data_IF_428959677671
#
_entry.id   IF_428959677671
#
_cell.length_a   1.000
_cell.length_b   1.000
_cell.length_c   1.000
_cell.angle_alpha   90.00
_cell.angle_beta   90.00
_cell.angle_gamma   90.00
#
_symmetry.space_group_name_H-M   'P 1'
#
loop_
_entity.id
_entity.type
_entity.pdbx_description
1 polymer ?
#
# COMPACT_ATOMS: atom_id res chain seq x y z
N UNK A 1 -38.26 -12.34 49.51
CA UNK A 1 -38.64 -13.79 48.77
C UNK A 1 -38.08 -14.04 47.34
N UNK A 2 -37.41 -15.04 47.56
CA UNK A 2 -35.91 -14.96 47.26
C UNK A 2 -35.19 -15.74 46.07
N UNK A 3 -33.92 -15.89 45.21
CA UNK A 3 -32.96 -16.84 44.85
C UNK A 3 -33.21 -16.34 43.44
N UNK A 4 -31.88 -16.47 43.07
CA UNK A 4 -31.63 -16.80 42.05
C UNK A 4 -31.06 -18.66 41.54
N UNK A 5 -30.72 -19.59 40.74
CA UNK A 5 -29.43 -19.72 40.40
C UNK A 5 -28.96 -19.60 38.84
N UNK A 6 -27.66 -19.68 38.48
CA UNK A 6 -27.34 -20.00 37.36
C UNK A 6 -26.69 -21.44 37.20
N UNK A 7 -26.48 -22.06 36.16
CA UNK A 7 -25.41 -22.89 35.89
C UNK A 7 -25.48 -23.82 34.65
N UNK A 8 -24.52 -23.50 33.51
CA UNK A 8 -23.76 -24.56 33.29
C UNK A 8 -24.22 -25.88 32.92
N UNK A 9 -24.00 -26.21 31.53
CA UNK A 9 -24.01 -27.63 30.40
C UNK A 9 -23.56 -27.18 29.30
N UNK A 10 -22.57 -27.54 28.32
CA UNK A 10 -21.67 -28.74 28.54
C UNK A 10 -20.33 -28.58 27.92
N UNK A 11 -19.57 -28.83 28.43
CA UNK A 11 -18.04 -28.68 28.41
C UNK A 11 -17.89 -30.47 27.57
N UNK A 12 -19.28 -31.24 27.51
CA UNK A 12 -19.33 -32.52 27.37
C UNK A 12 -18.84 -32.72 25.51
N UNK A 13 -19.56 -31.92 24.71
CA UNK A 13 -19.63 -31.92 23.18
C UNK A 13 -17.99 -31.64 22.64
N UNK A 14 -17.31 -31.24 23.01
CA UNK A 14 -15.85 -30.39 22.64
C UNK A 14 -14.88 -32.21 23.09
N UNK A 15 -15.19 -32.54 24.51
CA UNK A 15 -14.13 -33.54 24.85
C UNK A 15 -14.35 -34.82 23.90
N UNK A 16 -15.86 -35.20 23.63
CA UNK A 16 -15.97 -35.75 23.03
C UNK A 16 -15.34 -36.26 21.48
N UNK A 17 -15.16 -35.25 20.31
CA UNK A 17 -14.80 -34.84 19.41
C UNK A 17 -13.08 -35.44 19.40
N UNK A 18 -12.18 -34.87 20.55
CA UNK A 18 -10.91 -35.13 20.76
C UNK A 18 -10.95 -36.39 21.06
N UNK A 19 -11.63 -36.63 22.07
CA UNK A 19 -11.39 -38.53 22.27
C UNK A 19 -11.53 -39.35 20.60
N UNK A 20 -12.66 -38.88 19.96
CA UNK A 20 -12.47 -39.90 18.57
C UNK A 20 -10.97 -39.38 17.85
N UNK A 21 -10.53 -38.52 17.79
CA UNK A 21 -9.41 -38.11 17.13
C UNK A 21 -8.12 -38.48 17.82
N UNK A 22 -8.02 -39.09 18.64
CA UNK A 22 -6.90 -40.00 19.27
C UNK A 22 -7.02 -41.18 19.65
N UNK A 23 -8.02 -41.79 19.62
CA UNK A 23 -8.05 -43.31 19.43
C UNK A 23 -7.71 -43.69 18.44
N UNK A 24 -6.69 -44.13 17.95
CA UNK A 24 -6.25 -45.57 16.49
C UNK A 24 -4.97 -45.73 17.40
N UNK A 25 -5.05 -47.00 17.78
CA UNK A 25 -3.90 -47.85 18.66
C UNK A 25 -3.41 -48.82 17.07
N UNK A 26 -2.19 -49.07 17.68
CA UNK A 26 -1.52 -49.46 16.32
C UNK A 26 -1.58 -51.47 16.03
N UNK A 27 -1.16 -51.97 14.93
CA UNK A 27 -0.76 -52.66 14.46
C UNK A 27 -0.58 -53.11 12.54
N UNK A 28 0.70 -53.54 12.49
CA UNK A 28 1.15 -54.23 11.43
C UNK A 28 1.52 -53.82 9.86
N UNK A 29 2.35 -53.88 9.51
CA UNK A 29 3.12 -53.51 8.21
C UNK A 29 2.45 -54.85 7.08
N UNK A 30 2.63 -54.29 6.27
CA UNK A 30 3.83 -55.00 4.44
C UNK A 30 3.48 -53.73 3.94
N UNK A 31 4.44 -54.54 3.20
CA UNK A 31 5.12 -53.53 1.41
C UNK A 31 5.86 -52.15 1.50
N UNK A 32 6.83 -52.76 1.01
CA UNK A 32 7.79 -51.10 0.50
C UNK A 32 6.84 -50.47 -0.38
N UNK A 33 6.47 -49.39 -0.37
CA UNK A 33 5.90 -48.39 -1.78
C UNK A 33 7.55 -47.50 -1.84
N UNK A 34 7.68 -47.92 -2.86
CA UNK A 34 9.08 -47.28 -3.15
C UNK A 34 9.13 -45.36 -2.99
N UNK A 35 9.40 -44.93 -2.37
CA UNK A 35 9.28 -43.52 -1.94
C UNK A 35 10.37 -42.64 -3.07
N UNK A 36 11.27 -43.06 -3.71
CA UNK A 36 11.81 -42.72 -4.46
C UNK A 36 11.25 -42.25 -5.99
N UNK A 37 10.13 -42.89 -6.40
CA UNK A 37 9.72 -42.70 -7.37
C UNK A 37 8.49 -41.42 -7.36
N UNK A 38 7.48 -41.13 -6.06
CA UNK A 38 7.12 -39.88 -5.99
C UNK A 38 7.81 -38.70 -5.74
N UNK A 39 8.91 -38.87 -4.96
CA UNK A 39 9.82 -37.57 -4.85
C UNK A 39 10.45 -37.10 -6.24
N UNK A 40 10.67 -38.01 -6.99
CA UNK A 40 10.97 -37.70 -8.55
C UNK A 40 9.81 -37.25 -9.06
N UNK A 41 8.94 -37.45 -8.81
CA UNK A 41 7.78 -36.71 -10.05
C UNK A 41 7.50 -35.19 -8.97
N UNK A 42 8.30 -35.02 -7.92
CA UNK A 42 7.66 -33.33 -7.44
C UNK A 42 8.70 -32.38 -7.61
N UNK A 43 10.38 -33.07 -7.80
CA UNK A 43 11.55 -32.72 -8.80
C UNK A 43 11.05 -32.18 -9.84
N UNK A 44 10.21 -33.29 -11.07
CA UNK A 44 10.42 -32.74 -12.14
C UNK A 44 9.62 -31.83 -12.46
N UNK A 45 8.54 -31.71 -11.89
CA UNK A 45 7.34 -30.44 -12.01
C UNK A 45 8.39 -29.31 -11.42
N UNK A 46 9.33 -28.68 -10.68
CA UNK A 46 10.11 -27.79 -10.14
C UNK A 46 11.22 -27.59 -11.53
N UNK A 47 11.07 -28.10 -12.45
CA UNK A 47 11.86 -27.97 -13.45
C UNK A 47 11.48 -27.13 -14.91
N UNK A 48 10.33 -26.82 -14.64
CA UNK A 48 9.91 -25.38 -15.70
C UNK A 48 10.14 -24.61 -15.58
N UNK A 49 11.48 -23.94 -16.43
CA UNK A 49 12.41 -22.77 -17.26
C UNK A 49 12.33 -21.48 -15.66
N UNK A 50 13.55 -21.40 -15.22
CA UNK A 50 13.88 -20.09 -13.92
C UNK A 50 13.46 -18.94 -14.52
N UNK A 51 12.69 -18.62 -15.35
CA UNK A 51 12.19 -17.34 -16.03
C UNK A 51 10.35 -16.68 -15.73
N UNK A 52 9.75 -18.09 -14.93
CA UNK A 52 8.36 -17.46 -14.39
C UNK A 52 8.11 -17.40 -12.94
N UNK A 53 8.87 -17.79 -12.16
CA UNK A 53 8.46 -18.03 -10.46
C UNK A 53 9.31 -16.56 -9.75
N UNK A 54 9.07 -15.87 -10.54
CA UNK A 54 9.30 -14.29 -9.71
C UNK A 54 8.20 -12.84 -9.26
N UNK A 55 7.16 -13.10 -9.83
CA UNK A 55 6.55 -12.18 -9.69
C UNK A 55 4.78 -12.51 -9.84
N UNK A 56 4.25 -12.04 -8.53
CA UNK A 56 2.57 -11.81 -8.13
C UNK A 56 1.95 -11.46 -9.12
N UNK A 57 1.55 -11.70 -10.39
CA UNK A 57 0.74 -10.75 -11.38
C UNK A 57 -0.08 -10.09 -11.15
N UNK A 58 -0.86 -10.65 -9.59
CA UNK A 58 -2.06 -9.42 -9.61
C UNK A 58 -1.88 -8.14 -8.77
N UNK A 59 -0.34 -8.25 -8.57
CA UNK A 59 0.46 -7.24 -7.39
C UNK A 59 0.21 -5.93 -8.51
N UNK A 60 0.36 -5.86 -9.98
CA UNK A 60 0.21 -4.31 -10.64
C UNK A 60 -0.93 -3.90 -10.68
N UNK A 61 -2.27 -4.97 -11.24
CA UNK A 61 -3.61 -4.88 -11.08
C UNK A 61 -4.13 -4.22 -9.58
N UNK A 62 -3.78 -4.80 -8.75
CA UNK A 62 -3.84 -4.51 -7.20
C UNK A 62 -3.82 -2.78 -6.75
N UNK A 63 -2.18 -2.16 -7.93
CA UNK A 63 -1.71 -0.89 -8.02
C UNK A 63 -2.83 -0.13 -8.77
N UNK A 64 -2.84 -0.29 -9.71
CA UNK A 64 -4.12 -0.03 -10.93
C UNK A 64 -5.64 0.13 -10.06
N UNK A 65 -6.12 -0.65 -9.58
CA UNK A 65 -7.43 -0.51 -8.68
C UNK A 65 -7.15 0.18 -7.77
N UNK A 66 -5.91 0.21 -6.82
CA UNK A 66 -6.03 1.23 -5.68
C UNK A 66 -5.63 2.73 -6.68
N UNK A 67 -5.42 3.08 -7.46
CA UNK A 67 -5.05 4.15 -8.31
C UNK A 67 -6.46 4.76 -8.54
N UNK A 68 -7.15 3.84 -9.06
CA UNK A 68 -7.91 3.99 -10.25
C UNK A 68 -9.29 4.49 -8.69
N UNK A 69 -9.65 4.01 -8.04
CA UNK A 69 -10.54 4.03 -6.63
C UNK A 69 -10.23 5.48 -6.46
N UNK A 70 -9.04 6.03 -6.37
CA UNK A 70 -8.64 7.14 -5.56
C UNK A 70 -8.79 8.50 -6.74
N UNK A 71 -9.18 8.20 -7.88
CA UNK A 71 -9.47 8.93 -8.94
C UNK A 71 -11.08 8.89 -9.09
N UNK A 72 -11.34 8.02 -8.91
CA UNK A 72 -13.25 7.26 -9.07
C UNK A 72 -13.65 8.27 -7.77
N UNK A 73 -12.57 7.95 -6.80
CA UNK A 73 -13.46 8.72 -5.32
C UNK A 73 -13.33 10.14 -5.17
N UNK A 74 -12.33 10.73 -6.08
CA UNK A 74 -12.44 12.42 -5.87
C UNK A 74 -13.31 12.63 -6.92
N UNK A 75 -13.46 11.90 -8.29
CA UNK A 75 -14.32 12.32 -9.28
C UNK A 75 -15.77 12.51 -8.49
N UNK A 76 -16.07 11.70 -7.22
CA UNK A 76 -16.95 11.52 -6.83
C UNK A 76 -17.77 12.61 -5.77
N UNK A 77 -16.59 12.98 -4.99
CA UNK A 77 -16.16 13.78 -3.94
C UNK A 77 -16.14 15.38 -4.94
N UNK A 78 -15.57 15.74 -5.86
CA UNK A 78 -15.96 17.33 -6.13
C UNK A 78 -17.06 17.39 -7.37
N UNK A 79 -17.78 16.19 -7.61
CA UNK A 79 -19.15 16.62 -8.24
C UNK A 79 -20.58 16.78 -7.46
N UNK A 80 -19.98 15.92 -5.90
CA UNK A 80 -21.27 16.03 -4.94
C UNK A 80 -22.03 14.95 -5.10
N UNK A 81 -21.69 13.67 -5.78
CA UNK A 81 -22.27 12.47 -5.94
C UNK A 81 -21.92 11.34 -5.13
N UNK A 82 -22.58 11.33 -4.11
CA UNK A 82 -22.36 10.26 -2.82
C UNK A 82 -22.53 8.49 -3.47
N UNK A 83 -21.44 7.84 -3.61
CA UNK A 83 -21.54 6.31 -3.69
C UNK A 83 -21.22 5.83 -2.31
N UNK A 84 -21.51 5.24 -1.67
CA UNK A 84 -20.92 4.47 -0.15
C UNK A 84 -19.72 3.44 -0.62
N UNK A 85 -18.57 3.46 -0.34
CA UNK A 85 -17.02 2.81 -0.63
C UNK A 85 -16.41 3.51 -1.44
N UNK A 86 -16.91 3.41 -2.79
CA UNK A 86 -16.11 4.43 -3.91
C UNK A 86 -16.04 5.73 -3.34
N UNK A 87 -16.90 6.09 -3.19
CA UNK A 87 -17.05 7.76 -2.28
C UNK A 87 -15.69 8.14 -1.62
N UNK A 88 -14.57 7.17 -0.97
CA UNK A 88 -13.99 6.97 0.35
C UNK A 88 -11.95 7.13 -0.56
N UNK A 89 -11.34 7.77 -1.44
CA UNK A 89 -10.46 7.54 -1.33
C UNK A 89 -9.37 6.98 -0.66
N UNK A 90 -9.34 7.47 0.67
CA UNK A 90 -8.30 7.24 1.64
C UNK A 90 -7.94 5.36 1.61
N UNK A 91 -9.24 4.69 1.31
CA UNK A 91 -9.28 3.40 1.11
C UNK A 91 -8.63 2.81 -0.16
N UNK A 92 -8.28 3.17 -1.21
CA UNK A 92 -7.26 3.21 -1.86
C UNK A 92 -6.10 3.41 -1.62
N UNK A 93 -6.28 4.69 -0.78
CA UNK A 93 -4.20 4.75 -0.09
C UNK A 93 -3.90 3.49 0.70
N UNK A 94 -4.99 3.26 1.47
CA UNK A 94 -5.10 2.27 2.62
C UNK A 94 -3.95 0.83 1.92
N UNK A 95 -4.68 0.46 0.33
CA UNK A 95 -4.26 -0.68 -0.23
C UNK A 95 -2.53 -0.33 -0.79
N UNK A 96 -2.68 0.82 -1.46
CA UNK A 96 -1.22 1.23 -1.53
C UNK A 96 -0.43 0.99 -0.58
N UNK A 97 -0.36 1.33 0.78
CA UNK A 97 0.30 1.51 2.00
C UNK A 97 0.33 -0.35 2.07
N UNK A 98 -0.41 -0.96 2.24
CA UNK A 98 0.05 -2.58 2.57
C UNK A 98 0.02 -3.35 1.60
N UNK A 99 0.22 -2.46 -0.26
CA UNK A 99 0.71 -2.93 -1.00
C UNK A 99 2.19 -2.64 -0.45
N UNK A 100 2.70 -1.20 -0.07
CA UNK A 100 3.98 -1.24 -0.32
C UNK A 100 4.93 -2.02 0.94
N UNK A 101 3.70 -2.73 2.02
CA UNK A 101 4.35 -3.29 3.31
C UNK A 101 5.12 -5.15 2.51
N UNK A 102 3.54 -5.15 1.73
CA UNK A 102 4.22 -6.35 1.04
C UNK A 102 4.84 -6.71 0.21
N UNK A 103 5.12 -5.84 -0.68
CA UNK A 103 6.34 -5.64 -1.93
C UNK A 103 7.80 -5.62 -1.20
N UNK A 104 7.93 -4.46 -0.41
CA UNK A 104 8.75 -4.25 0.65
C UNK A 104 9.26 -5.59 1.19
N UNK A 105 9.02 -5.98 1.63
CA UNK A 105 8.93 -7.48 2.02
C UNK A 105 9.48 -8.73 1.04
N UNK A 106 8.63 -8.49 0.21
CA UNK A 106 8.76 -9.82 -0.89
C UNK A 106 10.21 -9.75 -1.44
N UNK A 107 10.50 -8.21 -1.92
CA UNK A 107 11.51 -7.89 -2.94
C UNK A 107 12.87 -7.78 -1.45
N UNK A 108 12.96 -7.93 -0.39
CA UNK A 108 13.68 -8.08 0.47
C UNK A 108 14.18 -10.04 0.81
N UNK A 109 13.07 -10.42 1.00
CA UNK A 109 13.27 -11.70 0.75
C UNK A 109 13.84 -12.34 -0.49
N UNK A 110 13.60 -11.69 -1.46
CA UNK A 110 14.02 -12.25 -2.91
C UNK A 110 15.55 -11.64 -3.17
N UNK A 111 16.32 -11.07 -1.99
CA UNK A 111 17.20 -10.88 -2.43
C UNK A 111 18.17 -10.28 -0.97
N UNK A 112 17.77 -11.13 -0.29
CA UNK A 112 18.48 -11.63 1.26
C UNK A 112 19.89 -12.11 1.20
N UNK A 113 19.84 -12.70 -0.08
CA UNK A 113 21.20 -13.91 0.25
C UNK A 113 22.28 -13.13 -0.85
N UNK A 114 21.58 -12.13 -1.77
CA UNK A 114 22.67 -11.22 -2.87
C UNK A 114 22.72 -9.88 -2.43
N UNK A 115 22.21 -9.26 -1.15
CA UNK A 115 22.04 -7.88 -0.59
C UNK A 115 21.43 -8.17 0.64
N UNK A 116 22.51 -8.40 1.94
CA UNK A 116 22.25 -9.07 3.18
C UNK A 116 22.25 -7.17 3.83
N UNK A 117 21.20 -7.22 4.81
CA UNK A 117 20.91 -5.89 5.44
C UNK A 117 21.31 -5.63 6.59
N UNK A 118 22.36 -6.28 6.74
CA UNK A 118 23.57 -6.35 7.73
C UNK A 118 24.64 -4.99 7.39
N UNK A 119 24.81 -4.96 5.94
CA UNK A 119 25.90 -4.33 5.09
C UNK A 119 24.98 -3.11 4.76
N UNK A 120 25.41 -1.92 5.50
CA UNK A 120 25.29 -0.54 5.57
C UNK A 120 25.28 -0.36 4.07
N UNK A 121 25.71 -0.87 2.86
CA UNK A 121 25.52 -0.72 1.59
C UNK A 121 24.45 -0.82 0.92
N UNK A 122 23.72 -1.98 1.43
CA UNK A 122 22.46 -2.42 1.12
C UNK A 122 21.35 -1.16 1.33
N UNK A 123 21.59 -1.09 2.51
CA UNK A 123 20.18 0.82 2.63
C UNK A 123 20.85 1.56 1.68
N UNK A 124 21.97 2.15 1.47
CA UNK A 124 21.98 2.86 0.61
C UNK A 124 21.59 2.71 -1.39
N UNK A 125 21.51 1.08 -1.15
CA UNK A 125 21.09 1.04 -2.60
C UNK A 125 19.50 0.54 -2.33
N UNK A 126 18.91 0.31 -1.10
CA UNK A 126 17.72 0.52 -1.54
C UNK A 126 16.97 1.84 -1.28
N UNK A 127 17.38 2.73 -0.52
CA UNK A 127 17.11 4.20 -0.45
C UNK A 127 17.66 4.78 -2.07
N UNK A 128 18.46 4.73 -2.61
CA UNK A 128 18.73 5.04 -3.67
C UNK A 128 16.92 4.78 -4.86
N UNK A 129 17.28 3.46 -4.63
CA UNK A 129 16.46 3.50 -6.12
C UNK A 129 15.14 3.61 -5.70
N UNK A 130 14.64 3.75 -4.75
CA UNK A 130 13.22 3.81 -4.07
C UNK A 130 13.07 5.48 -4.35
N UNK A 131 14.41 6.63 -3.59
CA UNK A 131 14.36 7.74 -4.49
C UNK A 131 14.02 7.96 -5.30
N UNK A 132 14.95 7.67 -6.19
CA UNK A 132 14.83 8.02 -7.57
C UNK A 132 13.25 7.04 -8.23
N UNK A 133 12.78 6.52 -7.64
CA UNK A 133 11.50 5.61 -8.42
C UNK A 133 10.12 6.88 -7.97
N UNK A 134 10.30 7.75 -6.82
CA UNK A 134 9.34 9.25 -6.95
C UNK A 134 9.86 10.52 -6.96
N UNK A 135 11.06 10.37 -6.53
CA UNK A 135 11.58 12.81 -6.53
C UNK A 135 11.32 12.64 -8.17
N UNK A 136 11.73 12.02 -8.84
CA UNK A 136 11.80 12.58 -10.48
C UNK A 136 10.33 13.27 -10.75
N UNK A 137 9.29 12.44 -10.77
CA UNK A 137 7.87 12.99 -11.14
C UNK A 137 8.06 14.45 -10.16
N UNK A 138 7.51 13.43 -8.49
CA UNK A 138 6.80 13.93 -7.58
C UNK A 138 7.60 15.84 -7.84
N UNK A 139 8.79 16.07 -8.11
CA UNK A 139 9.80 17.26 -8.14
C UNK A 139 8.83 18.06 -9.33
N UNK A 140 8.43 17.58 -10.43
CA UNK A 140 8.19 18.21 -11.56
C UNK A 140 6.74 18.45 -11.68
N UNK A 141 5.93 17.56 -10.76
CA UNK A 141 4.42 17.95 -10.21
C UNK A 141 4.52 18.94 -8.86
N UNK A 142 5.10 18.89 -8.23
CA UNK A 142 5.34 20.22 -7.24
C UNK A 142 5.40 21.42 -7.57
N UNK A 143 6.67 21.25 -8.74
CA UNK A 143 6.53 22.26 -9.54
C UNK A 143 5.45 23.27 -9.87
N UNK A 144 5.11 22.25 -11.21
CA UNK A 144 3.49 22.51 -11.32
C UNK A 144 2.47 23.12 -10.57
N UNK A 145 2.32 22.11 -9.22
CA UNK A 145 1.42 22.49 -8.36
C UNK A 145 1.03 23.75 -7.83
N UNK A 146 2.76 24.22 -7.32
CA UNK A 146 2.80 25.47 -6.70
C UNK A 146 2.70 26.49 -8.02
N UNK A 147 2.85 26.58 -8.99
CA UNK A 147 3.04 27.60 -10.40
C UNK A 147 1.46 28.12 -10.73
N UNK A 148 0.92 26.71 -10.61
CA UNK A 148 -1.07 26.31 -10.61
C UNK A 148 -1.63 26.62 -9.61
N UNK A 149 -1.22 26.52 -8.06
CA UNK A 149 -1.51 27.15 -7.11
C UNK A 149 -2.67 28.00 -7.43
N UNK A 150 -2.99 29.43 -7.77
CA UNK A 150 -4.07 30.02 -7.45
C UNK A 150 -4.95 29.72 -8.44
N UNK A 151 -4.64 29.27 -9.62
CA UNK A 151 -5.79 28.89 -10.51
C UNK A 151 -6.76 27.46 -9.60
N UNK A 152 -5.93 26.56 -8.98
CA UNK A 152 -6.13 25.25 -8.73
C UNK A 152 -7.27 25.88 -7.20
N UNK A 153 -7.25 26.62 -6.69
CA UNK A 153 -7.58 27.73 -5.37
C UNK A 153 -8.80 27.91 -5.99
N UNK A 154 -9.28 28.67 -6.89
CA UNK A 154 -10.56 29.17 -7.77
C UNK A 154 -11.23 28.56 -7.90
N UNK A 155 -10.60 26.78 -8.47
CA UNK A 155 -11.40 26.16 -8.71
C UNK A 155 -11.78 25.30 -7.87
N UNK A 156 -10.97 25.25 -6.85
CA UNK A 156 -11.58 24.78 -5.52
C UNK A 156 -12.51 25.41 -4.93
N UNK A 157 -12.34 26.68 -5.07
CA UNK A 157 -14.01 27.68 -4.40
C UNK A 157 -14.93 27.53 -4.81
N UNK A 158 -14.55 27.14 -6.30
CA UNK A 158 -16.03 27.08 -7.27
C UNK A 158 -16.86 25.95 -6.92
N UNK A 159 -15.80 24.99 -6.76
CA UNK A 159 -16.50 23.61 -6.24
C UNK A 159 -16.98 23.30 -5.04
N UNK A 160 -16.22 24.01 -4.08
CA UNK A 160 -16.86 24.07 -2.11
C UNK A 160 -18.25 24.83 -2.32
N UNK A 161 -18.37 26.12 -3.16
CA UNK A 161 -19.03 27.10 -2.71
C UNK A 161 -20.46 26.08 -3.43
N UNK A 162 -20.53 25.41 -4.71
CA UNK A 162 -21.80 24.70 -5.43
C UNK A 162 -21.87 23.72 -4.68
N UNK A 163 -20.99 23.01 -3.38
CA UNK A 163 -21.58 21.70 -3.00
C UNK A 163 -21.59 22.20 -1.48
N UNK A 164 -21.95 23.39 -0.57
CA UNK A 164 -21.71 23.73 0.22
C UNK A 164 -21.13 23.66 1.38
N UNK A 165 -19.75 23.29 1.09
CA UNK A 165 -18.86 22.65 1.76
C UNK A 165 -18.07 23.96 2.21
N UNK A 166 -18.04 24.25 3.46
CA UNK A 166 -16.24 24.84 3.74
C UNK A 166 -15.48 24.88 3.10
N UNK A 167 -15.07 26.11 2.79
CA UNK A 167 -13.63 26.16 1.47
C UNK A 167 -12.67 25.97 2.20
N UNK A 168 -11.83 25.34 1.38
CA UNK A 168 -10.23 24.75 2.20
C UNK A 168 -9.71 26.15 2.35
N UNK A 169 -8.27 25.86 3.51
CA UNK A 169 -7.67 26.33 3.70
C UNK A 169 -6.15 27.19 2.58
N UNK A 170 -6.40 28.37 2.12
CA UNK A 170 -5.57 28.88 1.11
C UNK A 170 -4.47 28.41 1.47
N UNK A 171 -3.88 28.05 2.10
CA UNK A 171 -1.73 27.91 2.40
C UNK A 171 -1.99 26.39 1.55
N UNK A 172 -3.20 25.23 1.82
CA UNK A 172 -2.83 24.19 0.75
C UNK A 172 -2.54 24.53 -0.83
N UNK A 173 -3.20 25.82 -1.18
CA UNK A 173 -2.79 26.05 -2.84
C UNK A 173 -1.89 26.56 -2.53
N UNK A 174 -2.01 27.93 -1.96
CA UNK A 174 -1.01 29.72 -1.93
C UNK A 174 0.30 29.68 -1.41
N UNK A 175 1.05 28.26 -0.16
CA UNK A 175 2.23 28.51 0.29
C UNK A 175 3.51 28.47 -1.19
N UNK A 176 3.69 29.43 -1.03
CA UNK A 176 4.99 29.36 -2.49
C UNK A 176 6.14 29.35 -0.79
N UNK A 177 6.09 29.50 0.42
CA UNK A 177 7.31 30.12 1.35
C UNK A 177 8.13 29.27 1.26
N UNK A 178 9.34 29.28 1.59
CA UNK A 178 10.59 28.47 1.39
C UNK A 178 10.72 27.50 1.83
N UNK A 179 9.74 27.44 3.51
CA UNK A 179 9.93 26.73 4.30
C UNK A 179 9.01 25.32 3.72
N UNK A 180 7.87 25.70 3.43
CA UNK A 180 6.91 24.82 2.77
C UNK A 180 7.60 23.49 1.43
N UNK A 181 8.83 24.42 0.54
CA UNK A 181 9.45 24.44 -0.49
C UNK A 181 10.23 23.25 0.10
N UNK A 182 10.98 23.81 1.06
CA UNK A 182 12.39 23.02 1.30
C UNK A 182 11.59 21.94 2.42
N UNK A 183 10.40 21.61 2.88
CA UNK A 183 9.64 20.52 3.56
C UNK A 183 9.66 19.29 2.35
N UNK A 184 8.95 19.80 1.07
CA UNK A 184 8.64 19.05 0.18
C UNK A 184 9.89 18.32 -0.81
N UNK A 185 10.82 19.35 -1.20
CA UNK A 185 12.13 18.83 -1.59
C UNK A 185 12.69 17.62 -0.77
N UNK A 186 12.55 17.55 0.91
CA UNK A 186 13.18 16.52 1.73
C UNK A 186 12.39 15.51 1.84
N UNK A 187 11.38 15.76 1.13
CA UNK A 187 10.13 14.80 1.93
C UNK A 187 9.65 14.59 3.44
N UNK A 188 10.41 15.94 4.12
CA UNK A 188 10.21 16.47 5.55
C UNK A 188 8.66 16.79 5.84
N UNK A 189 7.82 17.18 5.15
CA UNK A 189 6.75 18.01 4.96
C UNK A 189 5.51 16.82 6.04
N UNK A 190 5.58 15.65 5.72
CA UNK A 190 4.59 14.80 6.23
C UNK A 190 5.17 14.43 7.88
N UNK A 191 6.05 15.27 8.73
CA UNK A 191 6.46 14.67 9.53
C UNK A 191 5.50 16.15 10.64
N UNK A 192 5.00 17.05 10.00
CA UNK A 192 4.85 18.24 10.46
C UNK A 192 3.23 18.44 9.75
N UNK A 193 1.90 18.35 11.23
CA UNK A 193 1.04 18.39 10.62
C UNK A 193 0.80 19.68 9.85
N UNK A 194 1.50 21.07 10.29
CA UNK A 194 1.26 21.87 10.01
C UNK A 194 1.53 22.20 7.75
N UNK A 195 2.55 21.66 7.84
CA UNK A 195 2.85 21.10 6.25
C UNK A 195 2.46 20.06 5.38
N UNK A 196 1.87 19.05 6.12
CA UNK A 196 1.33 17.75 5.85
C UNK A 196 0.43 18.21 4.76
N UNK A 197 -0.06 19.01 4.48
CA UNK A 197 -1.40 19.44 3.29
C UNK A 197 -1.35 20.83 2.97
N UNK A 198 0.19 21.08 2.77
CA UNK A 198 0.16 22.24 1.87
C UNK A 198 0.52 22.43 0.61
N UNK A 199 0.24 21.48 -0.26
CA UNK A 199 0.07 21.57 -2.26
C UNK A 199 -1.17 21.34 -2.56
N UNK A 200 -1.22 21.17 -3.66
CA UNK A 200 -2.54 20.90 -4.09
C UNK A 200 -2.55 19.28 -4.56
N UNK A 201 -1.64 19.01 -4.32
CA UNK A 201 -0.78 17.42 -4.98
C UNK A 201 -2.15 16.66 -3.74
N UNK A 202 -1.96 15.22 -4.17
CA UNK A 202 -2.02 13.99 -2.95
C UNK A 202 -1.06 13.59 -2.24
N UNK A 203 0.11 14.56 -2.04
CA UNK A 203 1.57 14.27 -1.38
C UNK A 203 1.70 14.17 -0.40
N UNK A 204 0.63 13.82 0.35
CA UNK A 204 1.03 13.75 1.98
C UNK A 204 1.04 12.23 2.17
N UNK A 205 0.47 10.95 1.29
CA UNK A 205 0.83 10.07 1.57
C UNK A 205 1.92 9.46 0.88
N UNK A 206 2.82 10.64 0.27
CA UNK A 206 4.24 10.16 -0.79
C UNK A 206 5.29 10.34 0.60
N UNK A 207 4.95 11.40 1.20
CA UNK A 207 5.21 12.04 2.70
C UNK A 207 5.62 10.60 3.64
N UNK A 208 4.54 9.82 3.94
CA UNK A 208 4.48 8.97 4.54
C UNK A 208 5.23 7.78 3.89
N UNK A 209 5.25 7.43 2.56
CA UNK A 209 5.66 6.62 1.84
C UNK A 209 7.15 6.75 2.08
N UNK A 210 7.88 7.91 1.95
CA UNK A 210 9.62 8.32 2.33
C UNK A 210 10.14 7.64 3.96
N UNK A 211 8.70 7.93 4.76
CA UNK A 211 8.73 7.55 6.11
C UNK A 211 8.97 5.81 6.30
N UNK A 212 8.46 5.36 5.62
CA UNK A 212 8.08 3.73 5.32
C UNK A 212 9.98 3.54 4.64
N UNK A 213 9.98 3.97 3.72
CA UNK A 213 11.20 3.69 3.20
C UNK A 213 12.50 3.99 4.69
N UNK A 214 12.70 4.94 4.92
CA UNK A 214 13.32 5.12 6.14
C UNK A 214 13.43 4.10 7.06
N UNK A 215 12.62 3.89 7.60
CA UNK A 215 12.41 3.07 8.56
C UNK A 215 12.68 1.71 8.59
N UNK A 216 12.85 1.10 6.97
CA UNK A 216 11.97 -0.46 6.93
C UNK A 216 13.55 -1.27 6.95
N UNK A 217 14.83 -0.55 6.37
CA UNK A 217 16.24 -1.35 7.05
C UNK A 217 15.90 -1.63 8.51
N UNK A 218 15.66 -1.09 9.70
CA UNK A 218 15.68 -1.49 10.72
C UNK A 218 13.87 -2.26 10.86
N UNK A 219 13.47 -1.89 10.54
CA UNK A 219 12.11 -3.20 10.50
C UNK A 219 12.98 -4.76 10.22
N UNK A 220 13.44 -4.87 9.28
CA UNK A 220 13.74 -5.98 8.76
C UNK A 220 15.10 -6.48 9.86
N UNK A 221 16.25 -6.08 9.93
CA UNK A 221 16.69 -6.08 11.05
C UNK A 221 15.99 -6.93 12.39
N UNK A 222 14.87 -5.74 13.09
CA UNK A 222 14.08 -6.55 14.28
C UNK A 222 13.46 -8.09 13.73
N UNK A 223 13.13 -8.08 12.58
CA UNK A 223 12.34 -9.21 12.10
C UNK A 223 13.01 -10.24 12.19
N UNK A 224 14.66 -10.20 11.51
CA UNK A 224 15.56 -10.98 11.64
C UNK A 224 15.53 -11.13 13.28
N UNK A 225 15.45 -10.51 14.42
CA UNK A 225 16.10 -10.48 15.28
C UNK A 225 14.91 -11.11 16.16
N UNK A 226 13.65 -11.32 15.71
CA UNK A 226 12.43 -11.44 16.99
C UNK A 226 11.16 -12.24 16.07
N UNK A 227 11.45 -12.72 14.90
CA UNK A 227 10.31 -13.17 13.28
C UNK A 227 9.51 -12.03 13.22
N UNK A 228 8.73 -12.30 12.12
CA UNK A 228 7.54 -11.53 11.52
C UNK A 228 6.39 -11.20 12.57
N UNK A 229 5.99 -12.06 13.54
CA UNK A 229 5.12 -11.47 14.18
C UNK A 229 5.70 -10.70 15.54
N UNK A 230 6.37 -11.15 16.28
CA UNK A 230 7.14 -10.48 17.65
C UNK A 230 7.61 -8.60 16.75
N UNK A 231 8.04 -8.68 15.82
CA UNK A 231 8.21 -7.74 15.37
C UNK A 231 7.11 -6.89 15.07
N UNK A 232 6.13 -7.53 14.40
CA UNK A 232 5.35 -6.49 14.11
C UNK A 232 4.29 -6.33 15.28
N UNK A 233 4.14 -6.94 16.62
CA UNK A 233 3.56 -6.75 17.73
C UNK A 233 4.54 -5.26 18.29
N UNK A 234 6.02 -5.08 18.14
CA UNK A 234 6.47 -4.51 18.62
C UNK A 234 6.11 -3.31 18.37
N UNK A 235 6.32 -3.18 16.80
CA UNK A 235 5.78 -1.53 15.65
C UNK A 235 4.69 -1.67 16.09
N UNK A 236 3.82 -2.28 16.19
CA UNK A 236 2.36 -1.70 16.52
C UNK A 236 2.17 -1.24 17.68
N UNK A 237 2.98 -1.76 19.03
CA UNK A 237 2.98 -1.62 20.48
C UNK A 237 3.54 0.07 20.22
N UNK A 238 4.12 0.52 19.61
CA UNK A 238 5.35 1.59 19.62
C UNK A 238 4.69 2.91 18.79
N UNK A 239 4.13 2.08 18.00
CA UNK A 239 2.88 2.77 16.84
C UNK A 239 1.88 3.33 17.51
N UNK A 240 1.35 2.86 18.36
CA UNK A 240 -0.05 2.89 19.12
C UNK A 240 0.08 4.10 20.19
N UNK A 241 1.48 3.15 20.89
CA UNK A 241 2.38 4.80 22.05
C UNK A 241 2.43 5.80 21.65
N UNK A 242 2.97 6.07 20.20
CA UNK A 242 3.50 7.49 19.70
C UNK A 242 1.89 8.45 19.16
N UNK A 243 1.18 7.30 19.12
CA UNK A 243 -0.59 8.10 18.84
C UNK A 243 -1.09 8.60 20.10
N UNK A 244 -1.16 7.84 20.95
CA UNK A 244 -1.67 8.11 22.19
C UNK A 244 -0.73 9.45 22.82
N UNK A 245 0.69 9.81 22.34
CA UNK A 245 1.02 10.24 23.14
C UNK A 245 0.45 11.96 21.93
N UNK A 246 0.74 11.49 20.37
CA UNK A 246 -0.01 12.64 20.06
C UNK A 246 -1.36 12.93 20.19
N UNK A 247 -2.30 12.21 20.65
CA UNK A 247 -3.67 12.51 20.89
C UNK A 247 -3.49 13.22 22.78
N UNK A 248 -3.15 12.81 23.22
CA UNK A 248 -2.29 14.09 24.23
C UNK A 248 -2.16 14.85 24.39
N UNK A 249 -0.95 15.41 23.78
CA UNK A 249 -0.79 16.20 23.07
C UNK A 249 -1.47 17.50 22.17
N UNK A 250 -2.70 16.88 22.21
CA UNK A 250 -3.82 17.70 21.10
C UNK A 250 -2.93 17.82 19.56
N UNK A 251 -2.24 17.00 19.33
CA UNK A 251 -1.46 17.29 17.94
C UNK A 251 -2.29 16.54 16.98
N UNK A 252 -3.14 17.35 16.16
CA UNK A 252 -3.56 16.62 14.79
C UNK A 252 -3.23 16.88 14.10
N UNK A 253 -3.16 16.22 12.82
CA UNK A 253 -2.62 15.60 11.16
C UNK A 253 -3.94 16.19 10.55
N UNK A 254 -3.89 17.19 9.84
CA UNK A 254 -5.29 17.31 8.73
C UNK A 254 -5.31 16.17 7.71
N UNK A 255 -4.42 15.58 7.59
CA UNK A 255 -4.11 13.70 6.76
C UNK A 255 -3.48 13.02 7.75
N UNK A 256 -2.93 11.29 7.63
CA UNK A 256 -2.56 11.05 8.53
C UNK A 256 -1.34 10.56 7.60
N UNK A 257 -0.26 11.58 7.53
CA UNK A 257 0.78 11.42 7.19
C UNK A 257 2.35 11.18 7.80
N UNK A 258 1.73 11.02 9.17
CA UNK A 258 2.89 10.65 10.05
C UNK A 258 2.73 9.13 10.26
N UNK A 259 4.36 8.36 10.15
CA UNK A 259 4.48 7.43 9.96
C UNK A 259 3.53 6.22 11.12
N UNK A 260 3.45 6.75 12.15
CA UNK A 260 2.89 5.65 13.42
C UNK A 260 0.72 5.80 13.07
N UNK A 261 0.52 7.02 12.31
CA UNK A 261 -0.76 6.77 11.80
C UNK A 261 -1.43 5.77 10.89
N UNK A 262 -0.56 5.04 10.34
CA UNK A 262 -0.78 4.17 9.75
C UNK A 262 0.02 3.43 9.34
N UNK A 263 0.92 3.11 10.37
CA UNK A 263 1.97 1.49 10.67
C UNK A 263 1.18 0.60 10.40
N UNK A 264 0.01 0.30 11.30
CA UNK A 264 -0.94 -0.86 11.42
C UNK A 264 -1.01 -1.29 9.97
N UNK A 265 -1.89 -0.78 9.20
CA UNK A 265 -1.33 -0.59 7.52
C UNK A 265 -0.63 -1.55 7.06
N UNK A 266 0.20 -0.63 6.89
CA UNK A 266 1.74 -1.38 6.66
C UNK A 266 2.26 -2.41 7.14
N UNK A 267 2.34 -2.89 8.37
CA UNK A 267 2.35 -4.04 8.93
C UNK A 267 1.40 -4.90 8.45
N UNK A 268 -0.02 -4.92 8.18
CA UNK A 268 -0.59 -5.92 7.65
C UNK A 268 -0.02 -6.76 6.46
N UNK A 269 0.49 -5.74 5.48
CA UNK A 269 1.17 -6.26 4.33
C UNK A 269 2.66 -7.17 4.52
N UNK A 270 3.26 -6.47 5.37
CA UNK A 270 4.14 -6.95 5.53
C UNK A 270 3.91 -8.63 6.37
N UNK A 271 3.33 -8.75 7.14
CA UNK A 271 3.18 -10.19 7.69
C UNK A 271 1.91 -10.71 6.63
N UNK A 272 1.78 -10.41 6.00
CA UNK A 272 1.42 -11.61 5.01
C UNK A 272 2.28 -11.90 3.94
N UNK A 273 3.33 -10.70 3.45
CA UNK A 273 4.54 -11.07 2.92
C UNK A 273 5.22 -11.78 3.58
N UNK A 274 5.58 -12.24 5.12
CA UNK A 274 6.29 -12.62 5.73
C UNK A 274 6.05 -14.61 6.04
N UNK A 275 4.57 -14.70 5.39
CA UNK A 275 4.45 -15.72 5.68
C UNK A 275 5.31 -17.26 4.14
N UNK A 276 5.16 -16.12 3.51
CA UNK A 276 6.08 -16.89 2.13
C UNK A 276 7.44 -17.23 2.10
N UNK A 277 7.76 -16.76 3.09
CA UNK A 277 9.69 -17.43 3.54
C UNK A 277 9.38 -18.64 4.62
N UNK A 278 8.13 -18.84 5.15
CA UNK A 278 7.92 -20.03 5.94
C UNK A 278 8.33 -21.25 5.96
N UNK A 279 9.06 -22.30 6.17
CA UNK A 279 8.90 -23.40 5.62
C UNK A 279 7.64 -24.39 6.09
N UNK A 280 7.19 -23.61 6.86
CA UNK A 280 5.91 -24.13 7.47
C UNK A 280 4.90 -22.94 7.55
N UNK A 281 4.10 -22.47 6.24
CA UNK A 281 3.40 -21.28 6.23
C UNK A 281 1.63 -21.76 7.33
N UNK A 282 1.68 -20.41 8.68
CA UNK A 282 0.77 -20.23 9.04
C UNK A 282 -0.21 -19.61 8.57
N UNK A 283 -0.84 -19.48 7.24
CA UNK A 283 -1.51 -18.19 6.38
C UNK A 283 -2.49 -17.67 7.45
N UNK A 284 -3.57 -18.35 7.74
CA UNK A 284 -4.56 -18.23 8.77
C UNK A 284 -4.16 -17.43 9.61
N UNK A 285 -3.08 -17.27 10.59
CA UNK A 285 -2.35 -16.65 11.94
C UNK A 285 -2.38 -15.17 11.01
N UNK A 286 -1.42 -15.39 10.16
CA UNK A 286 -1.11 -14.14 9.80
C UNK A 286 -2.13 -13.12 9.41
N UNK A 287 -3.40 -13.95 8.94
CA UNK A 287 -4.73 -13.21 8.24
C UNK A 287 -4.74 -12.88 9.46
N UNK A 288 -5.42 -13.68 10.72
CA UNK A 288 -6.20 -13.16 11.83
C UNK A 288 -5.10 -12.10 12.49
N UNK A 289 -3.79 -11.71 12.34
CA UNK A 289 -3.29 -10.83 13.12
C UNK A 289 -2.94 -9.70 11.91
N UNK A 290 -3.12 -9.65 10.77
CA UNK A 290 -3.36 -8.63 9.86
C UNK A 290 -4.76 -7.93 10.04
N UNK A 291 -5.77 -8.58 10.00
CA UNK A 291 -7.24 -8.35 10.46
C UNK A 291 -7.20 -7.71 11.80
N UNK A 292 -6.39 -8.18 13.23
CA UNK A 292 -6.53 -7.53 14.32
C UNK A 292 -5.42 -5.94 14.10
N UNK A 293 -4.94 -6.32 14.05
CA UNK A 293 -3.69 -4.81 13.32
C UNK A 293 -5.09 -3.38 12.26
N UNK A 294 -5.27 -4.30 11.14
CA UNK A 294 -6.34 -3.35 11.00
C UNK A 294 -7.19 -3.13 11.46
N UNK A 295 -7.71 -3.75 12.03
CA UNK A 295 -9.06 -3.36 13.39
C UNK A 295 -8.63 -2.16 14.24
N UNK A 296 -7.57 -1.46 14.59
CA UNK A 296 -6.75 -0.45 15.31
C UNK A 296 -7.20 0.94 14.76
N UNK A 297 -7.58 1.81 15.43
CA UNK A 297 -7.97 2.92 15.33
C UNK A 297 -6.79 4.33 15.52
N UNK A 298 -5.72 3.89 14.55
CA UNK A 298 -4.51 5.04 15.02
C UNK A 298 -4.86 5.61 14.58
N UNK A 299 -5.67 6.40 13.42
CA UNK A 299 -5.87 7.58 12.82
C UNK A 299 -7.26 8.25 13.55
N UNK A 300 -8.24 9.14 13.16
CA UNK A 300 -9.16 9.62 13.29
C UNK A 300 -10.01 8.16 13.49
N UNK A 301 -11.03 8.60 14.02
CA UNK A 301 -12.29 7.58 14.73
C UNK A 301 -13.27 7.09 13.12
N UNK A 302 -13.01 5.85 12.89
CA UNK A 302 -13.58 5.16 11.36
C UNK A 302 -14.91 4.74 11.96
N UNK A 303 -15.83 5.29 11.29
CA UNK A 303 -17.14 4.54 11.33
C UNK A 303 -17.65 3.36 10.75
N UNK A 304 -18.53 2.33 11.43
CA UNK A 304 -18.32 0.87 11.11
C UNK A 304 -17.94 0.54 9.96
N UNK A 305 -18.96 1.32 8.90
CA UNK A 305 -18.57 1.34 7.26
C UNK A 305 -17.24 0.86 6.69
N UNK A 306 -16.36 1.89 7.57
CA UNK A 306 -14.96 1.99 7.15
C UNK A 306 -14.11 1.41 7.47
N UNK A 307 -13.99 0.58 8.91
CA UNK A 307 -13.63 -0.67 9.43
C UNK A 307 -14.38 -1.65 8.61
N UNK A 308 -15.58 -2.04 8.92
CA UNK A 308 -15.75 -3.11 8.06
C UNK A 308 -15.00 -3.49 6.15
N UNK A 309 -15.00 -2.15 5.88
CA UNK A 309 -14.18 -1.92 4.24
C UNK A 309 -12.49 -2.28 4.40
N UNK A 310 -11.78 -1.90 5.55
CA UNK A 310 -10.49 -2.28 5.73
C UNK A 310 -10.24 -3.09 6.12
N UNK A 311 -11.54 -4.20 6.69
CA UNK A 311 -11.11 -5.73 6.80
C UNK A 311 -11.83 -6.52 5.52
N UNK A 312 -12.49 -6.46 4.72
CA UNK A 312 -12.46 -6.76 3.63
C UNK A 312 -11.46 -6.78 2.56
N UNK A 313 -10.73 -5.41 2.35
CA UNK A 313 -9.92 -5.11 1.79
C UNK A 313 -8.78 -5.57 2.34
N UNK A 314 -8.24 -6.04 3.76
CA UNK A 314 -6.96 -7.25 4.10
C UNK A 314 -7.69 -8.27 3.67
N UNK A 315 -8.83 -8.91 3.86
CA UNK A 315 -8.79 -10.08 3.33
C UNK A 315 -8.89 -10.66 2.12
N UNK A 316 -9.74 -9.74 1.01
CA UNK A 316 -9.37 -9.78 -0.72
C UNK A 316 -8.02 -9.44 -0.52
N UNK A 317 -6.90 -9.02 -0.20
CA UNK A 317 -5.78 -9.09 -0.39
C UNK A 317 -4.93 -10.24 -0.34
N UNK A 318 -5.15 -10.42 0.99
CA UNK A 318 -4.76 -12.35 1.23
C UNK A 318 -5.44 -13.22 0.59
N UNK A 319 -6.42 -12.98 0.08
CA UNK A 319 -7.02 -14.23 -0.89
C UNK A 319 -6.22 -13.53 -2.14
N UNK A 320 -6.32 -12.51 -2.89
CA UNK A 320 -5.61 -12.12 -3.76
C UNK A 320 -4.18 -13.13 -3.83
N UNK A 321 -2.90 -12.25 -3.18
CA UNK A 321 -1.58 -12.95 -2.80
C UNK A 321 -0.83 -14.00 -2.62
N UNK A 322 -2.31 -14.93 -1.96
CA UNK A 322 -1.72 -15.98 -1.25
C UNK A 322 -2.92 -17.17 -2.10
N UNK A 323 -3.53 -17.12 -3.03
CA UNK A 323 -4.56 -17.75 -3.81
C UNK A 323 -3.75 -18.81 -3.76
N UNK A 324 -2.60 -19.22 -3.88
CA UNK A 324 -2.17 -21.01 -3.85
C UNK A 324 -2.43 -21.67 -2.68
N UNK A 325 -2.36 -21.05 -1.28
CA UNK A 325 -2.48 -21.83 -0.10
C UNK A 325 -4.12 -21.85 0.27
N UNK A 326 -4.92 -21.06 -0.57
CA UNK A 326 -7.00 -21.29 -0.37
C UNK A 326 -7.23 -22.40 -0.83
N UNK A 327 -8.00 -23.66 -0.28
CA UNK A 327 -8.37 -24.50 -0.35
C UNK A 327 -9.82 -24.49 -1.30
N UNK A 328 -9.81 -25.67 -2.10
CA UNK A 328 -10.85 -25.57 -2.66
C UNK A 328 -11.68 -24.64 -4.03
N UNK A 329 -12.84 -23.91 -4.16
CA UNK A 329 -13.30 -23.19 -4.72
C UNK A 329 -12.42 -21.63 -4.74
N UNK A 330 -12.51 -21.57 -3.28
CA UNK A 330 -11.74 -20.04 -3.03
C UNK A 330 -10.55 -20.15 -3.66
N UNK A 331 -9.61 -21.07 -3.37
CA UNK A 331 -8.33 -20.57 -4.33
C UNK A 331 -8.32 -20.82 -5.92
N UNK A 332 -9.53 -21.00 -6.69
CA UNK A 332 -9.84 -21.45 -7.81
C UNK A 332 -10.29 -20.07 -8.62
N UNK A 333 -11.10 -19.65 -7.33
CA UNK A 333 -11.83 -17.96 -7.75
C UNK A 333 -10.74 -17.00 -7.49
N UNK A 334 -9.89 -16.89 -6.02
CA UNK A 334 -8.57 -16.12 -6.17
C UNK A 334 -8.04 -16.15 -7.19
N UNK A 335 -7.57 -17.35 -7.58
CA UNK A 335 -6.53 -17.64 -9.27
C UNK A 335 -6.96 -17.01 -10.32
N UNK A 336 -8.40 -17.20 -11.10
CA UNK A 336 -9.11 -16.27 -11.59
C UNK A 336 -8.83 -14.93 -11.72
N UNK A 337 -9.01 -14.46 -10.54
CA UNK A 337 -9.06 -13.03 -10.23
C UNK A 337 -7.51 -12.31 -10.31
N UNK A 338 -6.79 -12.75 -9.44
CA UNK A 338 -5.63 -12.27 -9.68
C UNK A 338 -4.83 -12.76 -10.98
N UNK A 339 -5.01 -13.70 -11.98
CA UNK A 339 -4.64 -14.04 -13.00
C UNK A 339 -5.64 -12.68 -13.93
N UNK A 340 -6.61 -12.29 -13.73
CA UNK A 340 -7.11 -11.06 -14.84
C UNK A 340 -6.44 -10.10 -14.49
N UNK A 341 -5.95 -9.75 -13.10
CA UNK A 341 -5.33 -8.45 -12.66
C UNK A 341 -3.79 -8.27 -12.82
N UNK A 342 -3.35 -9.64 -13.19
CA UNK A 342 -2.02 -9.80 -13.68
C UNK A 342 -1.79 -9.30 -15.55
N UNK A 343 -3.77 -9.37 -16.35
CA UNK A 343 -3.42 -9.79 -17.26
C UNK A 343 -2.94 -7.79 -18.15
N UNK A 344 -3.15 -7.84 -19.39
CA UNK A 344 -2.27 -6.72 -20.20
C UNK A 344 -2.83 -5.34 -20.12
N UNK A 345 -4.27 -4.98 -19.73
CA UNK A 345 -4.30 -3.62 -19.77
C UNK A 345 -4.27 -3.31 -17.69
N UNK A 346 -4.50 -4.03 -17.04
CA UNK A 346 -4.22 -3.82 -15.48
C UNK A 346 -2.94 -3.89 -15.37
N UNK A 347 -1.72 -4.48 -15.91
CA UNK A 347 -0.62 -4.48 -15.86
C UNK A 347 0.36 -2.71 -16.37
N UNK A 348 -0.46 -2.63 -17.37
CA UNK A 348 -0.25 -1.22 -17.44
C UNK A 348 -0.12 -0.48 -16.90
N UNK A 349 -1.63 -0.39 -16.84
CA UNK A 349 -2.27 0.76 -15.53
C UNK A 349 -1.70 0.39 -14.10
N UNK A 350 -1.00 -0.87 -14.26
CA UNK A 350 -0.21 -0.86 -12.45
C UNK A 350 1.10 0.07 -12.62
N UNK A 351 1.99 -0.02 -14.05
CA UNK A 351 2.87 0.80 -13.94
C UNK A 351 2.81 2.02 -13.65
N UNK A 352 1.50 2.69 -14.50
CA UNK A 352 1.04 4.28 -14.68
C UNK A 352 0.57 4.43 -13.32
N UNK A 353 0.25 3.77 -12.18
CA UNK A 353 -0.49 3.87 -10.94
C UNK A 353 0.19 5.29 -10.46
N UNK A 354 1.81 5.09 -10.32
CA UNK A 354 1.94 6.54 -9.67
C UNK A 354 2.16 7.55 -9.81
N UNK A 355 1.93 7.96 -11.13
CA UNK A 355 2.01 9.09 -12.21
C UNK A 355 0.13 9.34 -11.91
N UNK A 356 -0.88 8.32 -12.33
CA UNK A 356 -2.25 9.00 -12.27
C UNK A 356 -2.44 9.37 -10.81
N UNK A 357 -2.06 8.18 -9.80
CA UNK A 357 -2.25 8.83 -8.20
C UNK A 357 -1.54 10.06 -8.36
N UNK A 358 -0.50 10.92 -8.75
CA UNK A 358 -0.09 12.23 -8.47
C UNK A 358 -0.87 12.99 -9.21
N UNK A 359 -0.75 12.90 -10.83
CA UNK A 359 -1.93 14.17 -11.38
C UNK A 359 -3.08 14.41 -11.48
N UNK A 360 -3.67 13.39 -10.75
CA UNK A 360 -5.11 13.32 -11.38
C UNK A 360 -5.80 14.45 -10.61
N UNK A 361 -5.21 15.15 -9.67
CA UNK A 361 -5.68 16.06 -8.62
C UNK A 361 -5.32 17.84 -9.83
N UNK A 362 -4.73 17.95 -10.36
CA UNK A 362 -4.15 18.94 -11.21
C UNK A 362 -4.76 18.74 -12.54
N UNK A 363 -5.40 17.39 -12.72
CA UNK A 363 -6.66 17.70 -14.06
C UNK A 363 -7.69 18.08 -13.46
N UNK A 364 -8.37 17.07 -12.63
CA UNK A 364 -9.68 16.78 -12.02
C UNK A 364 -10.13 18.32 -11.80
N UNK A 365 -9.79 19.35 -10.53
CA UNK A 365 -10.09 19.74 -10.09
C UNK A 365 -10.63 20.89 -10.89
N UNK A 366 -9.67 21.50 -12.18
CA UNK A 366 -10.04 22.49 -12.87
C UNK A 366 -11.38 21.88 -13.97
N UNK A 367 -11.10 20.30 -13.99
CA UNK A 367 -12.10 20.41 -15.23
C UNK A 367 -13.55 19.79 -14.43
N UNK A 368 -13.11 19.89 -13.21
CA UNK A 368 -15.07 19.41 -11.98
C UNK A 368 -15.73 21.17 -11.81
N UNK A 369 -14.69 21.93 -11.79
CA UNK A 369 -15.27 23.61 -11.17
C UNK A 369 -15.72 23.80 -12.84
N UNK A 370 -14.92 23.45 -13.85
CA UNK A 370 -15.70 23.70 -15.04
C UNK A 370 -17.01 23.12 -15.58
N UNK A 371 -17.19 22.05 -15.09
CA UNK A 371 -18.40 21.32 -15.34
C UNK A 371 -19.47 22.14 -14.61
N UNK A 372 -19.08 22.38 -13.07
CA UNK A 372 -19.79 22.82 -12.30
C UNK A 372 -20.24 24.12 -12.41
N UNK A 373 -19.31 24.65 -13.09
CA UNK A 373 -19.67 26.51 -13.19
C UNK A 373 -20.37 26.87 -14.60
N UNK A 374 -20.62 25.76 -15.33
CA UNK A 374 -21.25 25.96 -16.74
C UNK A 374 -22.50 24.91 -16.57
N UNK A 375 -22.80 24.20 -15.90
CA UNK A 375 -24.17 23.14 -16.06
C UNK A 375 -24.43 23.13 -14.56
N UNK A 376 -23.90 23.39 -13.27
CA UNK A 376 -24.04 22.80 -12.00
C UNK A 376 -25.36 22.42 -11.80
N UNK A 377 -25.98 23.67 -11.98
CA UNK A 377 -27.48 23.46 -11.41
C UNK A 377 -28.26 23.16 -12.06
N UNK A 378 -27.65 22.70 -13.67
CA UNK A 378 -29.20 21.94 -14.57
C UNK A 378 -28.88 20.52 -14.83
N UNK A 379 -27.71 19.82 -14.53
CA UNK A 379 -27.83 18.79 -14.39
C UNK A 379 -27.27 17.56 -12.99
N UNK A 380 -27.95 16.50 -13.07
CA UNK A 380 -28.14 15.97 -11.28
C UNK A 380 -26.73 15.94 -11.28
N UNK A 381 -26.02 15.32 -9.74
CA UNK A 381 -24.86 14.90 -9.28
C UNK A 381 -24.25 13.92 -10.20
N UNK A 382 -24.83 12.39 -10.44
CA UNK A 382 -24.87 11.21 -11.27
C UNK A 382 -23.83 11.96 -12.56
N UNK A 383 -24.45 12.59 -13.15
CA UNK A 383 -24.86 13.16 -14.73
C UNK A 383 -23.12 14.03 -14.85
N UNK A 384 -23.38 15.22 -13.64
CA UNK A 384 -21.79 15.46 -13.66
C UNK A 384 -20.80 14.78 -13.29
N UNK A 385 -20.89 13.91 -12.50
CA UNK A 385 -19.40 12.63 -12.18
C UNK A 385 -19.52 12.06 -13.66
N UNK A 386 -20.22 12.04 -14.55
CA UNK A 386 -20.07 10.73 -15.58
C UNK A 386 -19.02 11.54 -16.53
N UNK A 387 -19.75 12.88 -16.57
CA UNK A 387 -19.12 13.97 -17.53
C UNK A 387 -17.46 14.03 -17.08
N UNK A 388 -17.32 14.45 -15.78
CA UNK A 388 -16.13 15.15 -15.09
C UNK A 388 -15.27 13.27 -15.42
N UNK A 389 -16.08 12.65 -14.85
CA UNK A 389 -15.03 10.97 -15.45
C UNK A 389 -14.30 10.35 -16.61
N UNK A 390 -15.40 11.08 -17.79
CA UNK A 390 -15.38 11.23 -19.18
C UNK A 390 -14.40 11.98 -20.02
N UNK A 391 -13.73 12.62 -19.24
CA UNK A 391 -12.68 13.86 -19.47
C UNK A 391 -11.42 13.45 -18.73
N UNK A 392 -12.07 13.53 -17.43
CA UNK A 392 -10.63 13.29 -16.37
C UNK A 392 -9.87 12.02 -16.50
N UNK A 393 -10.90 10.77 -16.84
CA UNK A 393 -9.75 9.15 -17.07
C UNK A 393 -8.73 9.36 -17.94
N UNK A 394 -9.29 10.06 -19.53
CA UNK A 394 -8.69 9.77 -21.14
C UNK A 394 -7.36 10.91 -20.39
N UNK A 395 -7.47 11.72 -20.06
CA UNK A 395 -6.71 12.77 -19.94
C UNK A 395 -5.81 12.57 -18.90
N UNK A 396 -5.64 12.26 -17.92
CA UNK A 396 -5.21 11.73 -17.04
C UNK A 396 -4.00 10.53 -17.01
N UNK A 397 -4.84 9.69 -17.80
CA UNK A 397 -3.93 8.11 -18.15
C UNK A 397 -3.26 8.13 -19.46
N UNK A 398 -3.72 9.75 -20.47
CA UNK A 398 -2.66 10.00 -21.43
C UNK A 398 -1.23 10.66 -20.82
N UNK A 399 -1.28 11.78 -19.70
CA UNK A 399 -0.70 12.40 -19.20
C UNK A 399 0.45 11.22 -18.34
N UNK A 400 -0.08 10.72 -17.50
CA UNK A 400 0.65 9.48 -16.97
C UNK A 400 1.06 8.40 -18.05
N UNK A 401 0.71 8.49 -18.93
CA UNK A 401 1.39 7.68 -20.09
C UNK A 401 2.84 8.11 -20.34
N UNK A 402 2.89 9.42 -20.50
CA UNK A 402 3.64 10.14 -21.24
C UNK A 402 4.59 10.82 -19.67
N UNK A 403 4.57 11.01 -18.94
CA UNK A 403 5.22 11.19 -17.95
C UNK A 403 5.81 9.81 -16.88
N UNK A 404 5.01 9.21 -17.14
CA UNK A 404 6.08 7.86 -16.80
C UNK A 404 7.33 7.77 -18.02
N UNK A 405 6.93 8.30 -19.63
CA UNK A 405 7.79 7.44 -20.51
C UNK A 405 8.76 8.42 -20.04
N UNK A 406 8.84 9.87 -20.05
CA UNK A 406 9.58 10.85 -20.14
C UNK A 406 10.08 11.31 -19.19
N UNK A 407 9.78 10.89 -17.53
CA UNK A 407 10.81 11.24 -16.25
C UNK A 407 10.36 9.86 -15.25
N UNK A 408 9.61 9.14 -15.42
CA UNK A 408 9.45 8.44 -14.27
C UNK A 408 10.42 7.34 -14.78
N UNK A 409 10.63 6.92 -16.03
CA UNK A 409 11.64 5.71 -16.38
C UNK A 409 12.91 6.24 -16.58
N UNK A 410 13.28 7.47 -16.84
CA UNK A 410 14.75 7.48 -16.93
C UNK A 410 14.89 8.32 -15.78
N UNK A 411 13.61 8.91 -14.42
CA UNK A 411 14.82 8.86 -13.13
C UNK A 411 15.01 7.60 -12.75
N UNK A 412 14.05 6.47 -12.69
CA UNK A 412 14.67 5.28 -12.24
C UNK A 412 15.82 4.59 -12.93
N UNK A 413 16.49 4.80 -14.55
CA UNK A 413 17.78 4.26 -14.92
C UNK A 413 18.35 4.99 -14.38
N UNK A 414 18.88 6.56 -14.37
CA UNK A 414 19.39 7.31 -13.47
C UNK A 414 19.98 6.91 -12.01
N UNK A 415 18.88 6.47 -11.10
CA UNK A 415 19.19 5.70 -9.72
C UNK A 415 20.32 4.46 -10.20
N UNK A 416 19.42 3.66 -11.40
CA UNK A 416 20.36 2.44 -11.63
C UNK A 416 21.84 3.04 -11.88
N UNK A 417 21.86 3.73 -12.71
CA UNK A 417 23.55 4.32 -13.06
C UNK A 417 24.26 4.73 -12.05
N UNK A 418 23.54 5.78 -11.08
CA UNK A 418 24.74 6.49 -9.80
C UNK A 418 24.72 5.19 -8.72
N UNK A 419 23.88 3.75 -9.04
CA UNK A 419 24.13 2.84 -7.92
C UNK A 419 25.68 1.92 -8.94
N UNK A 420 25.39 1.53 -9.94
CA UNK A 420 26.47 1.28 -11.01
C UNK A 420 27.77 2.60 -10.38
N UNK A 421 27.83 3.64 -11.02
CA UNK A 421 28.86 4.43 -10.62
C UNK A 421 29.83 4.30 -9.48
N UNK A 422 28.51 4.04 -8.27
CA UNK A 422 28.94 4.02 -7.03
C UNK A 422 29.91 2.70 -6.58
N UNK A 423 29.69 1.71 -7.23
CA UNK A 423 30.14 0.55 -6.98
C UNK A 423 31.48 0.15 -7.81
N UNK A 424 31.40 0.46 -9.08
CA UNK A 424 32.92 0.92 -10.02
C UNK A 424 34.00 1.70 -9.48
N UNK A 425 33.05 2.45 -8.17
CA UNK A 425 34.91 3.54 -7.52
C UNK A 425 35.11 2.08 -6.08
N UNK A 426 34.14 1.55 -5.93
CA UNK A 426 34.95 1.23 -4.67
C UNK A 426 35.48 -0.15 -5.30
N UNK A 427 35.40 -0.62 -6.44
CA UNK A 427 36.59 -1.82 -6.67
C UNK A 427 37.39 -1.54 -7.27
N UNK A 428 38.17 0.03 -7.79
CA UNK A 428 38.80 0.43 -8.10
C UNK A 428 39.93 0.95 -6.82
N UNK A 429 39.49 1.50 -5.74
CA UNK A 429 39.73 1.51 -4.64
C UNK A 429 40.58 0.65 -3.67
N UNK A 430 40.05 -0.75 -3.59
CA UNK A 430 40.80 -2.44 -3.12
C UNK A 430 42.34 -1.88 -3.87
N UNK A 431 43.42 -2.13 -3.44
CA UNK A 431 44.59 -2.03 -3.59
C UNK A 431 44.55 -3.62 -4.16
N UNK A 432 45.39 -4.01 -5.30
CA UNK A 432 45.74 -5.37 -5.80
C UNK A 432 46.33 -5.86 -4.34
N UNK A 433 45.70 -7.26 -4.11
CA UNK A 433 46.83 -7.61 -3.34
C UNK A 433 48.49 -7.81 -4.21
N UNK A 434 49.07 -7.38 -3.23
CA UNK A 434 50.62 -7.13 -4.16
C UNK A 434 51.17 -8.70 -4.04
N UNK A 435 51.70 -8.78 -5.17
CA UNK A 435 52.12 -10.29 -5.27
C UNK A 435 53.59 -9.68 -4.94
#
# INVERSE_FOLDING_TARGET
MPEAPASLLAPWLFARWIAKVTASKPADRPSRVDIRGSLAMLQCSMNSNPTESSRIECLDGLRAAAALWVLVGHCLLLTGWHVPVLGDPALGVDLFIMLSGFLMVFHYQLRQDKEPWQRPETWLKFWTRRYFRIAPLFYVMLFFALALGPYLYESRMVIDSFLGRAPQAPERFLDGSLKNIAAHLTFLFGLSPNLAYRTPLPDWSLGLEMQFYAVFPALMLLVRRFDWIWSAIAVAALGGLAVMILKSMSVHFPMPSFLPLKIQVFLCGMLLAGVLARRQPRPLLHLGLAMALAAIPFGDGYGLSKFLMREALVLGFFALVLYRMLPGVAGKVARKVAVALGGGVFHVLGELSYSIYLIHLLVLQPVAAFVIARYGDGLAAPLRFAIVLAIVLPVVCFLSFVTYKVIEMPGQQLGRTVLRWVARKKTVLKPSPAE
#
